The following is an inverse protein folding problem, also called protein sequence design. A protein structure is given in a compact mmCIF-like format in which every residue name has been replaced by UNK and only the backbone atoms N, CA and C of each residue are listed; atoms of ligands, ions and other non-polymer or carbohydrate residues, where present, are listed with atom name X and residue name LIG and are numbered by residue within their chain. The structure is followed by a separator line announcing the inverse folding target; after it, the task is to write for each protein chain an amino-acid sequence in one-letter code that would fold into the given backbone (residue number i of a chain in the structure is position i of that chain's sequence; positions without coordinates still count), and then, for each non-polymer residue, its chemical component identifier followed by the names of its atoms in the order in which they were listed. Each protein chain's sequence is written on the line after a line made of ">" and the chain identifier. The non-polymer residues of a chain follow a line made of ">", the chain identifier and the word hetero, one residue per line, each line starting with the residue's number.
data_IF_529606709223
#
_entry.id   IF_529606709223
#
_cell.length_a   1.000
_cell.length_b   1.000
_cell.length_c   1.000
_cell.angle_alpha   90.00
_cell.angle_beta   90.00
_cell.angle_gamma   90.00
#
_symmetry.space_group_name_H-M   'P 1'
#
loop_
_entity.id
_entity.type
_entity.pdbx_description
1 polymer ?
#
# COMPACT_ATOMS: atom_id res chain seq x y z
N UNK A 1 31.04 14.90 -1.42
CA UNK A 1 30.25 15.47 -1.01
C UNK A 1 29.12 15.68 -0.97
N UNK A 2 27.93 14.49 -0.69
CA UNK A 2 26.78 14.39 -0.47
C UNK A 2 26.70 14.63 0.50
N UNK A 3 26.23 15.90 1.44
CA UNK A 3 25.93 16.13 2.68
C UNK A 3 24.31 16.21 2.79
N UNK A 4 23.58 15.27 3.31
CA UNK A 4 22.79 15.68 4.22
C UNK A 4 21.17 16.34 4.16
N UNK A 5 20.56 16.37 3.06
CA UNK A 5 19.12 16.49 2.88
C UNK A 5 17.90 16.04 3.42
N UNK A 6 18.40 14.91 3.73
CA UNK A 6 17.50 13.71 4.49
C UNK A 6 17.19 14.20 5.66
N UNK A 7 18.22 14.85 6.35
CA UNK A 7 18.46 14.53 7.86
C UNK A 7 17.76 16.23 8.55
N UNK A 8 16.93 16.68 8.05
CA UNK A 8 16.03 17.99 8.36
C UNK A 8 14.92 18.21 7.76
N UNK A 9 14.36 16.94 7.70
CA UNK A 9 13.23 16.82 7.58
C UNK A 9 12.20 16.64 8.95
N UNK A 10 11.24 17.82 9.32
CA UNK A 10 10.56 17.78 10.53
C UNK A 10 9.97 15.62 10.78
N UNK A 11 10.06 15.32 11.98
CA UNK A 11 9.72 14.17 12.28
C UNK A 11 8.55 13.66 11.78
N UNK A 12 7.69 14.25 11.58
CA UNK A 12 6.54 13.74 11.04
C UNK A 12 6.54 13.77 9.24
N UNK A 13 6.89 14.46 8.48
CA UNK A 13 7.48 14.31 7.14
C UNK A 13 8.03 12.70 6.70
N UNK A 14 9.43 12.93 7.52
CA UNK A 14 10.05 11.65 7.10
C UNK A 14 9.17 10.05 7.57
N UNK A 15 8.43 9.83 8.59
CA UNK A 15 7.11 9.45 9.11
C UNK A 15 6.53 8.95 7.96
N UNK A 16 5.97 9.99 7.11
CA UNK A 16 5.20 9.60 6.16
C UNK A 16 5.81 9.56 5.14
N UNK A 17 7.04 10.01 4.77
CA UNK A 17 7.98 9.17 3.40
C UNK A 17 8.03 7.70 3.93
N UNK A 18 8.36 7.42 4.74
CA UNK A 18 8.57 5.87 4.99
C UNK A 18 7.56 5.18 4.72
N UNK A 19 6.76 5.73 5.16
CA UNK A 19 4.85 4.84 5.12
C UNK A 19 4.56 4.90 3.81
N UNK A 20 5.06 5.42 2.75
CA UNK A 20 4.65 5.85 1.07
C UNK A 20 5.36 4.80 0.93
N UNK A 21 7.06 4.65 1.04
CA UNK A 21 7.97 3.80 0.95
C UNK A 21 7.64 2.40 0.89
N UNK A 22 6.88 1.83 2.08
CA UNK A 22 6.43 0.33 2.48
C UNK A 22 5.17 0.15 1.53
N UNK A 23 4.32 1.25 0.77
CA UNK A 23 3.36 0.98 -0.30
C UNK A 23 3.62 0.70 -1.90
N UNK A 24 5.16 0.99 -2.03
CA UNK A 24 5.77 0.60 -3.13
C UNK A 24 5.51 -1.36 -3.40
N UNK A 25 5.54 -1.57 -2.04
CA UNK A 25 5.08 -3.34 -2.38
C UNK A 25 4.24 -3.74 -3.33
N UNK A 26 3.06 -2.71 -2.85
CA UNK A 26 1.93 -3.05 -4.73
C UNK A 26 2.54 -3.09 -6.08
N UNK A 27 3.43 -2.39 -6.59
CA UNK A 27 4.23 -2.88 -7.54
C UNK A 27 4.45 -4.03 -7.85
N UNK A 28 5.13 -4.91 -7.03
CA UNK A 28 5.25 -6.31 -7.41
C UNK A 28 3.78 -7.57 -7.38
N UNK A 29 3.28 -6.60 -6.30
CA UNK A 29 1.75 -7.65 -6.69
C UNK A 29 0.65 -7.01 -7.63
N UNK A 30 1.06 -5.80 -8.03
CA UNK A 30 0.14 -5.69 -9.64
C UNK A 30 0.27 -6.70 -10.27
N UNK A 31 1.60 -7.17 -10.44
CA UNK A 31 1.31 -8.47 -11.63
C UNK A 31 0.77 -9.96 -11.66
N UNK A 32 0.09 -10.03 -10.35
CA UNK A 32 -0.65 -10.52 -9.92
C UNK A 32 -1.88 -10.70 -9.95
N UNK A 33 -2.96 -9.00 -10.53
CA UNK A 33 -3.87 -9.03 -10.77
C UNK A 33 -4.68 -9.26 -11.95
N UNK A 34 -6.08 -9.92 -12.13
CA UNK A 34 -6.87 -10.20 -12.69
C UNK A 34 -6.36 -11.85 -13.04
N UNK A 35 -7.13 -12.38 -14.43
CA UNK A 35 -7.47 -13.23 -15.05
C UNK A 35 -6.41 -14.10 -15.72
N UNK A 36 -5.30 -13.20 -16.03
CA UNK A 36 -4.42 -13.70 -16.37
C UNK A 36 -2.02 -12.82 -15.23
N UNK A 37 -3.14 -13.50 -14.29
CA UNK A 37 -2.10 -12.45 -13.44
C UNK A 37 -0.78 -13.69 -12.99
N UNK A 38 0.53 -13.18 -12.91
CA UNK A 38 1.60 -13.87 -12.49
C UNK A 38 1.69 -14.58 -11.37
N UNK A 39 1.37 -15.92 -10.90
CA UNK A 39 1.91 -16.87 -9.79
C UNK A 39 3.26 -15.81 -9.23
N UNK A 40 3.55 -15.67 -7.76
CA UNK A 40 5.09 -15.49 -7.33
C UNK A 40 5.16 -16.55 -6.25
N UNK A 41 6.63 -17.30 -6.53
CA UNK A 41 7.27 -17.54 -5.49
C UNK A 41 7.86 -16.87 -4.41
N UNK A 42 7.76 -17.24 -3.54
CA UNK A 42 8.22 -16.68 -2.17
C UNK A 42 8.91 -18.08 -1.86
N UNK A 43 10.40 -17.56 -1.48
CA UNK A 43 11.43 -18.16 -0.53
C UNK A 43 11.06 -17.45 0.69
N UNK A 44 10.87 -18.25 2.25
CA UNK A 44 11.47 -17.59 3.39
C UNK A 44 12.43 -18.39 3.86
N UNK A 45 13.37 -17.82 4.76
CA UNK A 45 14.64 -17.77 5.19
C UNK A 45 14.39 -19.47 5.69
N UNK A 46 13.05 -19.90 6.14
CA UNK A 46 13.46 -21.43 6.60
C UNK A 46 13.69 -22.25 5.50
N UNK A 47 13.71 -22.09 4.28
CA UNK A 47 13.52 -22.72 2.84
C UNK A 47 12.41 -22.90 2.59
N UNK A 48 11.39 -22.74 3.14
CA UNK A 48 9.55 -22.81 3.10
C UNK A 48 9.34 -22.11 0.95
N UNK A 49 8.63 -22.56 0.68
CA UNK A 49 8.35 -22.00 -0.48
C UNK A 49 7.08 -21.92 -1.43
N UNK A 50 6.75 -21.14 -1.10
CA UNK A 50 5.33 -20.43 -1.22
C UNK A 50 4.71 -20.28 -2.77
N UNK A 51 4.19 -20.61 -3.45
CA UNK A 51 3.60 -20.43 -4.96
C UNK A 51 2.20 -19.66 -4.65
N UNK A 52 1.75 -18.53 -4.77
CA UNK A 52 0.42 -18.21 -4.43
C UNK A 52 0.40 -16.63 -5.75
N UNK A 53 -1.18 -16.65 -6.50
CA UNK A 53 -1.23 -15.44 -6.81
C UNK A 53 -2.37 -14.49 -6.02
N UNK A 54 -2.43 -14.84 -4.75
CA UNK A 54 -3.25 -14.57 -3.55
C UNK A 54 -2.37 -12.61 -3.18
N UNK A 55 -3.42 -11.50 -3.24
CA UNK A 55 -1.95 -10.71 -2.78
C UNK A 55 -2.10 -10.68 -1.58
N UNK A 56 -3.37 -11.18 -0.50
CA UNK A 56 -3.15 -10.80 1.01
C UNK A 56 -2.40 -12.08 1.69
N UNK A 57 -2.12 -13.20 0.74
CA UNK A 57 -0.94 -14.05 0.91
C UNK A 57 0.44 -14.05 0.89
N UNK A 58 0.69 -13.20 -0.35
CA UNK A 58 2.24 -12.75 -0.86
C UNK A 58 2.38 -11.77 0.52
N UNK A 59 1.43 -11.01 0.53
CA UNK A 59 1.83 -9.47 1.74
C UNK A 59 2.27 -10.35 3.24
N UNK A 60 1.30 -11.53 3.69
CA UNK A 60 1.53 -12.11 4.93
C UNK A 60 3.01 -12.64 4.74
N UNK A 61 3.67 -13.10 4.21
CA UNK A 61 4.57 -13.58 3.93
C UNK A 61 5.77 -12.82 3.51
N UNK A 62 5.79 -11.47 3.03
CA UNK A 62 6.45 -10.05 2.63
C UNK A 62 6.74 -9.64 4.16
N UNK A 63 5.78 -9.14 4.87
CA UNK A 63 5.55 -8.60 6.41
C UNK A 63 6.28 -9.64 7.15
N UNK A 64 6.44 -11.01 7.17
CA UNK A 64 7.76 -11.82 7.85
C UNK A 64 8.78 -11.49 7.29
N UNK A 65 9.18 -10.72 6.64
CA UNK A 65 10.61 -10.61 5.99
C UNK A 65 10.96 -9.14 6.43
N UNK A 66 10.53 -8.48 6.69
CA UNK A 66 10.73 -7.02 7.16
C UNK A 66 10.64 -7.12 8.85
N UNK A 67 11.72 -6.40 9.38
CA UNK A 67 11.85 -5.61 10.68
C UNK A 67 10.51 -5.46 11.56
N UNK A 68 10.10 -5.79 12.78
CA UNK A 68 8.81 -5.17 13.73
C UNK A 68 8.94 -3.86 13.61
N UNK A 69 10.02 -3.29 13.75
CA UNK A 69 9.91 -1.52 13.70
C UNK A 69 9.55 -0.79 11.93
N UNK A 70 9.72 -1.86 10.77
CA UNK A 70 8.76 -1.49 10.03
C UNK A 70 7.35 -1.60 9.70
N UNK A 71 6.42 -0.83 10.70
CA UNK A 71 4.59 -1.08 10.87
C UNK A 71 4.15 -0.83 9.86
N UNK A 72 4.72 0.11 8.70
CA UNK A 72 4.16 0.45 7.80
C UNK A 72 4.12 -0.46 6.87
N UNK A 73 3.67 -1.64 6.62
CA UNK A 73 3.45 -2.31 5.61
C UNK A 73 2.47 -3.10 6.37
N UNK A 74 1.86 -3.22 7.53
CA UNK A 74 1.21 -3.51 8.66
C UNK A 74 -0.10 -3.16 8.00
N UNK A 75 -0.20 -2.04 7.52
CA UNK A 75 -1.84 -1.11 7.13
C UNK A 75 -2.15 -1.96 5.90
N UNK A 76 -1.48 -2.51 4.77
CA UNK A 76 -1.30 -2.85 3.36
C UNK A 76 -2.25 -4.82 3.75
N UNK A 77 -1.27 -5.24 4.66
CA UNK A 77 -2.14 -6.47 5.12
C UNK A 77 -3.34 -6.68 6.36
N UNK A 78 -3.41 -5.35 6.78
CA UNK A 78 -4.68 -5.44 7.62
C UNK A 78 -5.87 -5.23 6.59
N UNK A 79 -5.75 -3.89 5.35
CA UNK A 79 -6.31 -3.79 4.21
C UNK A 79 -6.70 -5.20 3.51
N UNK A 80 -5.81 -6.10 3.47
CA UNK A 80 -5.86 -6.88 2.21
C UNK A 80 -6.77 -7.97 3.41
N UNK A 81 -6.15 -8.22 4.38
CA UNK A 81 -7.03 -9.52 5.40
C UNK A 81 -8.78 -8.66 5.49
N UNK A 82 -8.46 -7.30 5.60
CA UNK A 82 -10.47 -6.89 6.06
C UNK A 82 -11.40 -7.29 4.74
N UNK A 83 -10.31 -7.46 3.54
CA UNK A 83 -11.20 -7.30 1.98
C UNK A 83 -11.76 -8.84 1.53
N UNK A 84 -10.73 -9.53 2.71
CA UNK A 84 -10.71 -11.15 2.35
C UNK A 84 -11.95 -11.88 2.95
N UNK A 85 -11.82 -11.28 4.27
CA UNK A 85 -13.23 -11.37 5.14
C UNK A 85 -14.43 -11.15 4.86
N UNK A 86 -14.30 -10.01 3.84
CA UNK A 86 -15.56 -9.19 3.27
C UNK A 86 -16.39 -9.92 2.07
N UNK A 87 -15.51 -10.21 1.43
CA UNK A 87 -15.70 -10.08 -0.40
C UNK A 87 -14.74 -11.36 -0.68
N UNK A 88 -13.95 -11.85 -0.04
CA UNK A 88 -13.26 -12.73 -0.78
C UNK A 88 -12.54 -13.09 -2.19
N UNK A 89 -12.70 -11.66 -2.55
CA UNK A 89 -12.24 -11.24 -3.91
C UNK A 89 -11.68 -9.73 -3.83
N UNK A 90 -10.78 -9.38 -4.97
CA UNK A 90 -10.25 -8.01 -4.97
C UNK A 90 -9.29 -7.96 -3.79
N UNK A 91 -9.09 -8.80 -3.26
CA UNK A 91 -7.69 -8.52 -2.40
C UNK A 91 -6.33 -7.51 -2.91
N UNK A 92 -5.83 -8.54 -3.90
CA UNK A 92 -5.07 -7.82 -5.20
C UNK A 92 -5.47 -6.28 -5.67
N UNK A 93 -6.55 -6.10 -6.09
CA UNK A 93 -7.15 -4.41 -6.28
C UNK A 93 -6.86 -3.63 -5.21
N UNK A 94 -7.31 -4.23 -4.30
CA UNK A 94 -7.15 -3.25 -2.90
C UNK A 94 -5.87 -2.39 -2.79
N UNK A 95 -4.85 -3.83 -2.63
CA UNK A 95 -3.52 -3.26 -2.37
C UNK A 95 -2.88 -2.13 -3.73
N UNK A 96 -3.17 -2.92 -4.99
CA UNK A 96 -3.10 -1.66 -6.03
C UNK A 96 -3.53 -0.52 -6.26
N UNK A 97 -4.89 -0.42 -5.89
CA UNK A 97 -5.40 0.96 -5.76
C UNK A 97 -4.67 1.95 -4.15
N UNK A 98 -4.57 1.08 -3.21
CA UNK A 98 -3.56 1.86 -2.14
C UNK A 98 -2.57 2.34 -2.51
N UNK A 99 -1.73 1.52 -3.24
CA UNK A 99 -0.16 2.23 -3.60
C UNK A 99 -0.63 3.06 -4.62
N UNK A 100 -1.06 2.88 -5.48
CA UNK A 100 -1.58 4.34 -6.40
C UNK A 100 -1.79 5.79 -5.53
N UNK A 101 -2.74 5.59 -4.42
CA UNK A 101 -3.02 6.93 -4.04
C UNK A 101 -1.67 6.99 -3.37
N UNK A 102 -1.23 6.15 -2.52
CA UNK A 102 -0.14 6.89 -1.56
C UNK A 102 1.28 7.98 -2.99
N UNK A 103 1.74 7.16 -3.75
CA UNK A 103 2.42 7.83 -4.70
C UNK A 103 1.31 8.97 -4.96
N UNK A 104 0.45 9.22 -5.36
CA UNK A 104 -0.48 10.50 -5.81
C UNK A 104 -0.26 12.14 -4.22
N UNK A 105 -0.18 10.95 -3.26
CA UNK A 105 0.34 11.79 -1.92
C UNK A 105 1.71 11.79 -1.88
N UNK A 106 2.47 11.17 -2.35
CA UNK A 106 4.28 11.68 -2.47
C UNK A 106 4.29 12.83 -3.33
N UNK A 107 3.61 13.00 -5.01
CA UNK A 107 3.92 14.03 -5.49
C UNK A 107 2.90 15.59 -4.89
N UNK A 108 2.02 15.46 -4.11
CA UNK A 108 1.28 16.52 -3.28
C UNK A 108 2.00 17.16 -2.19
N UNK A 109 3.06 16.14 -1.42
CA UNK A 109 3.49 16.44 -0.60
C UNK A 109 4.94 17.00 -1.02
N UNK A 110 5.43 16.75 -2.27
CA UNK A 110 6.21 17.35 -3.04
C UNK A 110 6.18 18.61 -3.34
N UNK A 111 4.98 18.96 -3.55
CA UNK A 111 4.77 20.35 -3.85
C UNK A 111 4.68 21.37 -2.56
N UNK A 112 4.70 21.40 -1.11
CA UNK A 112 4.58 21.90 -0.20
C UNK A 112 2.86 22.19 0.08
N UNK A 113 2.26 20.92 0.35
CA UNK A 113 0.98 21.27 0.85
C UNK A 113 0.51 20.45 2.02
N UNK A 114 -0.15 20.96 2.80
CA UNK A 114 -0.43 20.79 3.96
C UNK A 114 -0.86 19.42 4.35
N UNK A 115 -0.59 18.88 5.04
CA UNK A 115 -1.06 17.40 5.06
C UNK A 115 -2.21 16.89 5.75
N UNK A 116 -2.94 17.72 6.48
CA UNK A 116 -4.44 17.99 6.74
C UNK A 116 -5.22 17.97 6.06
N UNK A 117 -4.82 19.39 4.73
CA UNK A 117 -5.62 19.69 3.72
C UNK A 117 -5.91 18.26 2.68
N UNK A 118 -4.57 17.40 2.59
CA UNK A 118 -4.74 16.32 1.83
C UNK A 118 -5.53 15.41 2.07
N UNK A 119 -5.64 15.17 3.28
CA UNK A 119 -5.95 13.98 4.63
C UNK A 119 -8.11 14.28 4.08
N UNK A 120 -8.08 15.37 4.03
CA UNK A 120 -9.23 16.32 4.11
C UNK A 120 -10.09 15.89 2.98
N UNK A 121 -9.31 16.05 2.03
CA UNK A 121 -9.52 15.99 0.29
C UNK A 121 -9.83 15.12 -0.16
N UNK A 122 -8.78 13.46 0.59
CA UNK A 122 -9.21 12.44 0.03
C UNK A 122 -10.19 11.69 1.10
N UNK A 123 -10.67 12.60 2.25
CA UNK A 123 -12.10 11.87 2.54
C UNK A 123 -13.00 12.33 1.98
N UNK A 124 -13.43 13.43 1.53
CA UNK A 124 -14.13 14.22 0.61
C UNK A 124 -14.25 13.38 -0.81
N UNK A 125 -13.10 13.13 -1.26
CA UNK A 125 -13.13 12.51 -2.65
C UNK A 125 -13.70 10.80 -2.41
N UNK A 126 -13.42 10.45 -1.44
CA UNK A 126 -14.26 9.36 -1.24
C UNK A 126 -14.97 8.98 -0.83
N UNK A 127 -15.84 10.21 -0.08
CA UNK A 127 -17.47 9.79 0.05
C UNK A 127 -18.30 10.30 -1.04
N UNK A 128 -17.65 11.12 -2.21
CA UNK A 128 -18.10 11.28 -3.03
C UNK A 128 -17.84 10.47 -4.41
N UNK A 129 -17.64 9.42 -4.35
CA UNK A 129 -16.98 8.26 -4.63
C UNK A 129 -17.93 6.86 -4.75
N UNK A 130 -18.04 6.99 -3.11
CA UNK A 130 -19.07 5.79 -2.78
C UNK A 130 -20.35 6.79 -3.61
N UNK A 131 -21.13 7.73 -3.13
CA UNK A 131 -22.16 8.25 -3.61
C UNK A 131 -22.52 8.04 -5.40
N UNK A 132 -21.45 8.50 -5.66
CA UNK A 132 -21.54 8.13 -7.51
C UNK A 132 -21.78 6.69 -7.74
N UNK A 133 -21.25 5.78 -7.08
CA UNK A 133 -21.21 4.46 -7.36
C UNK A 133 -22.51 3.78 -6.77
N UNK A 134 -23.27 4.01 -5.71
CA UNK A 134 -24.32 3.63 -5.44
C UNK A 134 -25.62 4.80 -6.41
N UNK A 135 -25.41 5.63 -7.09
CA UNK A 135 -25.87 6.42 -7.78
C UNK A 135 -26.49 5.65 -8.92
N UNK A 136 -24.95 5.02 -9.83
CA UNK A 136 -25.09 4.66 -10.94
C UNK A 136 -25.17 2.87 -11.03
N UNK A 137 -25.23 2.48 -9.99
CA UNK A 137 -25.73 1.11 -9.68
C UNK A 137 -27.19 1.38 -9.11
#
# INVERSE_FOLDING_TARGET
>A
MQYNEQNNLVPGLLSCFSNINATKVSYAIRTSLGPRGMHKMIRADNSEVTITNDGASILKEMNVMYPPSCKNVFHLVELSRAQDIKASDGTTSVIVIAGKLSEAVECLLQTDIDTTFICDAFQKASAKTVEYYRTSS
#
